data_IF_586379384096
#
_entry.id   IF_586379384096
#
_cell.length_a   1.000
_cell.length_b   1.000
_cell.length_c   1.000
_cell.angle_alpha   90.00
_cell.angle_beta   90.00
_cell.angle_gamma   90.00
#
_symmetry.space_group_name_H-M   'P 1'
#
loop_
_entity.id
_entity.type
_entity.pdbx_description
1 polymer ?
#
# COMPACT_ATOMS: atom_id res chain seq x y z
N UNK A 1 6.26 -0.68 -3.93
CA UNK A 1 7.20 0.67 -3.98
C UNK A 1 6.39 1.40 -3.04
N UNK A 2 7.57 1.89 -2.12
CA UNK A 2 7.49 2.85 -0.75
C UNK A 2 7.31 4.33 -1.85
N UNK A 3 6.74 5.19 -1.74
CA UNK A 3 6.22 6.42 -2.18
C UNK A 3 5.86 7.69 -1.24
N UNK A 4 6.61 8.27 -0.71
CA UNK A 4 6.49 9.72 0.10
C UNK A 4 5.58 10.60 -0.44
N UNK A 5 5.96 10.58 -2.07
CA UNK A 5 5.02 11.48 -2.89
C UNK A 5 3.61 11.29 -2.72
N UNK A 6 3.25 10.14 -2.70
CA UNK A 6 1.90 9.15 -2.98
C UNK A 6 0.90 9.61 -1.28
N UNK A 7 -0.22 10.13 -1.44
CA UNK A 7 -1.33 10.57 -0.48
C UNK A 7 -1.49 9.50 0.26
N UNK A 8 -1.98 8.48 -0.72
CA UNK A 8 -2.69 7.34 -0.47
C UNK A 8 -1.89 5.67 -0.49
N UNK A 9 -1.99 4.70 -0.11
CA UNK A 9 -1.86 3.04 -0.42
C UNK A 9 -2.53 2.78 -1.51
N UNK A 10 -1.89 2.34 -2.37
CA UNK A 10 -2.51 1.56 -3.67
C UNK A 10 -2.46 0.53 -3.73
N UNK A 11 -3.50 -0.31 -3.97
CA UNK A 11 -2.90 -1.97 -4.69
C UNK A 11 -3.68 -2.26 -6.04
N UNK A 12 -2.99 -2.17 -6.83
CA UNK A 12 -3.73 -2.83 -8.43
C UNK A 12 -4.81 -4.11 -8.22
N UNK A 13 -5.85 -3.91 -9.00
CA UNK A 13 -6.44 -4.97 -9.20
C UNK A 13 -6.15 -6.23 -9.00
N UNK A 14 -5.02 -6.52 -9.59
CA UNK A 14 -4.61 -7.78 -10.22
C UNK A 14 -3.69 -8.52 -9.17
N UNK A 15 -3.04 -7.77 -8.34
CA UNK A 15 -2.90 -8.14 -6.62
C UNK A 15 -4.10 -8.27 -6.35
N UNK A 16 -5.10 -7.51 -5.68
CA UNK A 16 -5.71 -7.43 -4.76
C UNK A 16 -6.77 -9.06 -5.00
N UNK A 17 -7.01 -9.64 -7.00
CA UNK A 17 -7.72 -10.42 -7.53
C UNK A 17 -6.90 -12.21 -6.73
N UNK A 18 -5.63 -11.60 -7.21
CA UNK A 18 -4.38 -12.83 -6.24
C UNK A 18 -4.51 -12.86 -5.01
N UNK A 19 -4.71 -11.83 -4.27
CA UNK A 19 -5.06 -12.59 -2.91
C UNK A 19 -6.05 -12.76 -2.31
N UNK A 20 -7.17 -13.51 -3.31
CA UNK A 20 -8.28 -13.91 -3.19
C UNK A 20 -9.20 -13.17 -2.15
N UNK A 21 -9.14 -12.15 -1.48
CA UNK A 21 -9.92 -11.56 -0.40
C UNK A 21 -11.57 -11.43 -0.83
N UNK A 22 -12.06 -11.89 -1.93
CA UNK A 22 -13.55 -12.18 -1.63
C UNK A 22 -13.63 -10.63 -3.13
N UNK A 23 -15.32 -10.59 -2.94
CA UNK A 23 -15.55 -9.19 -3.64
C UNK A 23 -15.68 -8.03 -2.54
N UNK A 24 -15.26 -6.78 -3.17
CA UNK A 24 -15.05 -5.73 -2.57
C UNK A 24 -16.64 -5.03 -2.74
N UNK A 25 -16.51 -4.58 -1.21
CA UNK A 25 -18.43 -3.50 -0.73
C UNK A 25 -17.50 -2.09 -1.42
N UNK A 26 -18.17 -2.05 -2.20
CA UNK A 26 -18.21 -0.13 -2.94
C UNK A 26 -18.41 0.94 -1.86
N UNK A 27 -16.95 1.24 -1.28
CA UNK A 27 -17.33 2.69 -0.53
C UNK A 27 -17.75 3.89 -1.28
N UNK A 28 -19.10 4.21 -0.90
CA UNK A 28 -19.16 5.61 -1.72
C UNK A 28 -18.68 7.01 -1.12
N UNK A 29 -17.56 6.77 -1.51
CA UNK A 29 -16.41 8.25 -1.78
C UNK A 29 -16.60 8.76 -2.80
N UNK A 30 -16.86 9.99 -3.20
CA UNK A 30 -16.80 10.77 -4.39
C UNK A 30 -15.41 11.64 -4.64
N UNK A 31 -14.40 10.64 -4.75
CA UNK A 31 -13.10 11.38 -5.79
C UNK A 31 -13.82 10.85 -6.57
N UNK A 32 -12.86 11.88 -7.81
CA UNK A 32 -13.78 12.04 -9.08
C UNK A 32 -12.20 11.15 -9.73
N UNK A 33 -12.32 9.95 -9.46
CA UNK A 33 -11.30 8.90 -10.17
C UNK A 33 -12.61 7.64 -10.03
N UNK A 34 -12.77 7.50 -10.58
CA UNK A 34 -13.66 6.59 -11.43
C UNK A 34 -13.26 5.32 -10.76
N UNK A 35 -14.69 4.58 -10.47
CA UNK A 35 -14.19 3.01 -9.92
C UNK A 35 -13.26 2.38 -8.44
N UNK A 36 -13.18 3.55 -7.56
CA UNK A 36 -12.40 3.11 -6.42
C UNK A 36 -12.95 2.37 -4.90
N UNK A 37 -12.78 0.73 -4.38
CA UNK A 37 -12.96 0.17 -3.87
C UNK A 37 -12.17 0.39 -2.60
N UNK A 38 -12.55 0.57 -1.87
CA UNK A 38 -11.15 0.42 -0.41
C UNK A 38 -11.20 -0.66 0.25
N UNK A 39 -10.13 -1.51 0.95
CA UNK A 39 -9.64 -2.38 1.27
C UNK A 39 -9.26 -2.15 2.57
N UNK A 40 -10.06 -2.34 3.48
CA UNK A 40 -9.53 -1.91 5.29
C UNK A 40 -9.18 -2.79 5.82
N UNK A 41 -8.34 -2.69 7.15
CA UNK A 41 -7.77 -3.47 7.53
C UNK A 41 -6.67 -4.88 7.29
N UNK A 42 -6.00 -4.21 6.12
CA UNK A 42 -5.04 -5.37 6.01
C UNK A 42 -3.64 -5.24 6.89
N UNK A 43 -3.68 -6.82 6.58
CA UNK A 43 -2.18 -6.75 7.54
C UNK A 43 -1.36 -6.94 6.52
N UNK A 44 -0.16 -5.72 6.59
CA UNK A 44 1.24 -6.13 5.99
C UNK A 44 1.97 -6.47 6.67
N UNK A 45 2.86 -7.43 6.20
CA UNK A 45 4.25 -8.01 7.19
C UNK A 45 5.28 -7.43 6.84
N UNK A 46 5.95 -6.80 7.10
CA UNK A 46 7.80 -6.50 6.48
C UNK A 46 8.86 -7.30 7.51
N UNK A 47 9.64 -7.87 7.12
CA UNK A 47 10.18 -9.00 8.05
C UNK A 47 9.33 -9.88 9.23
N UNK A 48 9.84 -9.62 9.89
CA UNK A 48 8.95 -9.79 11.43
C UNK A 48 7.42 -8.80 11.84
N UNK A 49 7.65 -7.80 11.53
CA UNK A 49 6.84 -6.34 11.82
C UNK A 49 5.10 -6.92 11.24
N UNK A 50 4.44 -6.47 12.04
CA UNK A 50 2.63 -6.58 11.08
C UNK A 50 2.06 -5.29 10.81
N UNK A 51 2.02 -4.48 10.03
CA UNK A 51 1.25 -3.08 10.38
C UNK A 51 -0.19 -3.39 9.64
N UNK A 52 -1.02 -2.73 10.24
CA UNK A 52 -2.52 -2.27 9.71
C UNK A 52 -2.15 -1.02 8.58
N UNK A 53 -3.27 -1.25 7.27
CA UNK A 53 -2.75 -0.69 6.41
C UNK A 53 -4.42 -0.85 5.45
N UNK A 54 -5.15 0.69 5.09
CA UNK A 54 -6.05 0.26 4.31
C UNK A 54 -5.45 0.54 2.85
N UNK A 55 -6.02 0.15 1.84
CA UNK A 55 -5.38 0.18 0.27
C UNK A 55 -6.77 0.57 -0.74
N UNK A 56 -6.09 1.15 -1.19
CA UNK A 56 -7.53 2.05 -2.94
C UNK A 56 -6.96 1.00 -3.80
N UNK A 57 -8.02 -0.01 -3.92
CA UNK A 57 -7.93 -1.07 -5.11
C UNK A 57 -8.07 -0.05 -6.58
N UNK A 58 -7.32 -0.43 -7.21
CA UNK A 58 -7.19 0.38 -8.74
C UNK A 58 -6.91 -0.37 -9.58
N UNK A 59 -8.02 -0.14 -10.95
CA UNK A 59 -7.62 -0.74 -12.15
C UNK A 59 -6.83 0.24 -12.61
N UNK A 60 -5.09 -0.33 -12.60
CA UNK A 60 -4.22 0.45 -13.68
C UNK A 60 -4.03 -0.23 -14.80
N UNK A 61 -4.00 0.21 -15.88
CA UNK A 61 -3.79 -0.38 -17.26
C UNK A 61 -1.95 -1.00 -17.52
N UNK A 62 -2.06 -2.16 -17.47
CA UNK A 62 -0.57 -2.71 -17.55
C UNK A 62 -0.33 -2.43 -19.00
N UNK A 63 0.41 -1.24 -18.62
CA UNK A 63 1.31 -0.98 -20.31
C UNK A 63 2.29 -1.55 -19.85
N UNK A 64 2.11 -2.82 -20.93
CA UNK A 64 3.00 -3.94 -21.75
C UNK A 64 4.66 -4.09 -21.36
N UNK A 65 4.81 -3.54 -19.90
CA UNK A 65 6.18 -4.22 -19.20
C UNK A 65 6.32 -4.67 -18.36
N UNK A 66 7.53 -5.81 -18.27
CA UNK A 66 7.53 -6.57 -17.22
C UNK A 66 7.87 -6.38 -15.53
N UNK A 67 7.12 -5.15 -15.19
CA UNK A 67 7.27 -4.63 -13.95
C UNK A 67 6.02 -4.85 -13.67
N UNK A 68 5.57 -5.98 -13.06
CA UNK A 68 4.46 -6.33 -12.69
C UNK A 68 3.60 -5.46 -11.95
N UNK A 69 1.83 -5.59 -11.88
CA UNK A 69 1.57 -4.83 -10.50
C UNK A 69 2.36 -4.35 -9.21
N UNK A 70 2.29 -3.60 -9.25
CA UNK A 70 3.13 -2.63 -8.19
C UNK A 70 2.62 -2.46 -6.78
N UNK A 71 2.25 -2.99 -6.01
CA UNK A 71 1.79 -2.44 -4.49
C UNK A 71 2.34 -1.21 -4.34
N UNK A 72 1.69 -0.02 -3.88
CA UNK A 72 2.15 1.52 -3.37
C UNK A 72 1.82 1.69 -2.20
N UNK A 73 2.90 2.00 -1.59
CA UNK A 73 2.95 2.22 0.14
C UNK A 73 3.28 3.46 0.01
N UNK A 74 1.98 4.32 0.37
CA UNK A 74 1.87 5.90 0.27
C UNK A 74 2.38 6.31 1.64
N UNK A 75 2.15 7.97 2.28
CA UNK A 75 2.28 8.34 3.57
C UNK A 75 1.41 7.81 4.45
N UNK A 76 0.23 7.20 4.35
CA UNK A 76 -0.62 6.57 5.28
C UNK A 76 0.25 5.43 6.18
N UNK A 77 0.60 4.47 5.36
CA UNK A 77 1.72 3.42 5.55
C UNK A 77 2.76 3.75 6.13
N UNK A 78 3.42 4.64 5.54
CA UNK A 78 4.87 5.05 5.61
C UNK A 78 4.43 5.54 7.35
N UNK A 79 3.83 6.59 8.02
CA UNK A 79 3.37 6.79 8.95
C UNK A 79 3.18 6.09 9.79
N UNK A 80 2.64 4.89 9.51
CA UNK A 80 1.81 4.16 10.98
C UNK A 80 3.12 3.07 10.89
N UNK A 81 3.66 2.55 10.03
CA UNK A 81 5.24 1.97 10.28
C UNK A 81 6.17 3.08 11.06
N UNK A 82 6.19 4.24 11.07
CA UNK A 82 7.25 5.19 11.37
C UNK A 82 8.07 5.39 11.00
N UNK A 83 8.16 4.82 9.73
CA UNK A 83 9.45 5.05 8.38
C UNK A 83 10.49 5.71 8.64
N UNK A 84 11.46 5.89 9.04
CA UNK A 84 12.59 6.53 8.72
C UNK A 84 13.47 6.33 7.24
N UNK A 85 14.12 7.00 6.23
CA UNK A 85 14.38 6.84 5.38
C UNK A 85 15.80 7.63 5.17
N UNK A 86 17.03 6.96 5.19
CA UNK A 86 18.77 7.60 5.38
C UNK A 86 18.57 8.23 4.15
N UNK A 87 18.80 8.62 3.17
CA UNK A 87 18.98 9.06 1.66
C UNK A 87 20.77 8.81 1.75
N UNK A 88 21.33 9.28 2.35
CA UNK A 88 22.46 9.55 2.39
C UNK A 88 23.43 8.19 2.41
N UNK A 89 22.76 7.24 3.92
CA UNK A 89 23.49 6.72 4.27
C UNK A 89 22.69 5.07 3.82
N UNK A 90 21.94 5.40 2.68
CA UNK A 90 21.24 3.94 1.84
C UNK A 90 20.43 3.87 3.10
N UNK A 91 20.06 3.72 4.23
CA UNK A 91 19.32 3.31 5.02
C UNK A 91 18.01 3.22 5.00
N UNK A 92 16.80 2.68 5.49
CA UNK A 92 15.68 2.58 5.49
C UNK A 92 15.22 1.32 7.27
N UNK A 93 14.60 2.28 8.09
CA UNK A 93 13.82 1.28 8.74
C UNK A 93 11.99 1.54 9.41
N UNK A 94 11.30 1.24 9.91
CA UNK A 94 10.11 0.98 10.69
C UNK A 94 10.42 0.38 12.17
N UNK A 95 9.46 1.22 12.78
CA UNK A 95 9.14 0.95 13.98
C UNK A 95 7.22 0.38 14.16
N UNK A 96 7.52 -0.78 15.16
CA UNK A 96 6.01 -0.99 15.70
C UNK A 96 6.16 -1.04 17.06
N UNK A 97 5.68 -0.54 18.24
CA UNK A 97 6.08 0.07 19.52
C UNK A 97 7.54 0.29 20.11
N UNK A 98 8.26 -0.90 20.65
CA UNK A 98 9.61 -0.53 20.73
C UNK A 98 10.12 -1.43 19.89
N UNK A 99 10.03 -2.05 18.80
CA UNK A 99 10.55 -3.01 17.78
C UNK A 99 10.87 -2.11 16.85
N UNK A 100 12.13 -2.11 16.37
CA UNK A 100 13.07 -1.44 14.90
C UNK A 100 13.20 -2.84 14.15
N UNK A 101 12.63 -2.17 13.18
CA UNK A 101 13.30 -3.40 11.62
C UNK A 101 14.11 -2.19 10.53
#
# INVERSE_FOLDING_TARGET
MLDLGASINVMPTLIYKSLNFGDLEPIGMTIQLADRSVLKDVLVQVNELIFPADFYVLDMEDETSGKGSTLILGQPFLMTARTKIGVHARTFSMEFGDNLV
#
